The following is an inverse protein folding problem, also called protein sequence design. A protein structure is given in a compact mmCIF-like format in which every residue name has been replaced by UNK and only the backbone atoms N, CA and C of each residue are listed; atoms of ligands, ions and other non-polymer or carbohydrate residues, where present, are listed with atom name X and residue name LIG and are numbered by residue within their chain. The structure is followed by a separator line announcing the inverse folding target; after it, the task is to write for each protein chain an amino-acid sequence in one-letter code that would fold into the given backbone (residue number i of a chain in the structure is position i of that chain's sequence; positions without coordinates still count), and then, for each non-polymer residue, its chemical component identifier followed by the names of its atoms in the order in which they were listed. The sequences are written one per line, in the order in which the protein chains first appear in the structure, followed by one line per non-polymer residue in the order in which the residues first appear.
data_IF_398034935177
#
_entry.id   IF_398034935177
#
_cell.length_a   1.000
_cell.length_b   1.000
_cell.length_c   1.000
_cell.angle_alpha   90.00
_cell.angle_beta   90.00
_cell.angle_gamma   90.00
#
_symmetry.space_group_name_H-M   'P 1'
#
loop_
_entity.id
_entity.type
_entity.pdbx_description
1 polymer ?
#
# COMPACT_ATOMS: atom_id res chain seq x y z
N UNK A 1 24.93 -7.26 31.79
CA UNK A 1 24.00 -6.41 31.89
C UNK A 1 23.99 -6.43 29.78
N UNK A 2 23.09 -6.83 29.05
CA UNK A 2 22.90 -7.41 27.85
C UNK A 2 22.30 -6.16 27.63
N UNK A 3 23.15 -5.31 26.00
CA UNK A 3 22.34 -4.45 25.59
C UNK A 3 21.32 -4.97 24.84
N UNK A 4 19.74 -4.11 24.99
CA UNK A 4 18.97 -4.65 24.44
C UNK A 4 19.17 -4.68 22.89
N UNK A 5 18.66 -5.71 21.97
CA UNK A 5 18.14 -5.88 20.84
C UNK A 5 17.34 -4.86 20.48
N UNK A 6 17.45 -4.03 19.58
CA UNK A 6 16.38 -3.10 18.69
C UNK A 6 15.19 -4.04 18.13
N UNK A 7 13.90 -3.57 18.29
CA UNK A 7 13.05 -4.64 17.82
C UNK A 7 13.05 -4.64 16.20
N UNK A 8 13.46 -5.81 15.55
CA UNK A 8 13.81 -5.85 13.90
C UNK A 8 12.04 -5.91 13.59
N UNK A 9 11.89 -4.19 12.73
CA UNK A 9 10.29 -4.40 11.90
C UNK A 9 10.98 -4.58 10.42
N UNK A 10 10.05 -6.13 10.75
CA UNK A 10 9.75 -6.70 8.92
C UNK A 10 8.59 -6.05 7.85
N UNK A 11 9.36 -5.28 6.79
CA UNK A 11 8.32 -4.92 5.77
C UNK A 11 8.99 -5.59 4.25
N UNK A 12 8.18 -6.34 4.19
CA UNK A 12 8.10 -6.58 2.46
C UNK A 12 7.59 -6.27 1.68
N UNK A 13 7.50 -5.55 0.72
CA UNK A 13 6.49 -4.93 -0.28
C UNK A 13 6.91 -5.34 -1.65
N UNK A 14 5.69 -6.25 -2.31
CA UNK A 14 5.28 -6.72 -3.85
C UNK A 14 4.76 -5.73 -3.93
N UNK A 15 5.24 -5.02 -5.39
CA UNK A 15 4.59 -4.38 -6.03
C UNK A 15 4.82 -5.13 -7.41
N UNK A 16 3.83 -5.39 -7.91
CA UNK A 16 3.34 -6.33 -9.01
C UNK A 16 2.16 -5.99 -9.77
N UNK A 17 2.88 -5.08 -10.55
CA UNK A 17 1.33 -4.55 -11.40
C UNK A 17 1.53 -3.67 -12.66
N UNK A 18 3.00 -2.69 -12.85
CA UNK A 18 2.70 -1.56 -13.50
C UNK A 18 2.84 -2.71 -15.15
N UNK A 19 3.41 -3.51 -14.77
CA UNK A 19 3.90 -4.45 -16.58
C UNK A 19 4.28 -6.09 -16.52
N UNK A 20 3.16 -6.59 -17.07
CA UNK A 20 3.07 -7.86 -18.15
C UNK A 20 1.95 -8.77 -17.16
N UNK A 21 2.46 -9.40 -18.11
CA UNK A 21 1.51 -11.09 -17.69
C UNK A 21 2.36 -11.89 -16.99
N UNK A 22 2.04 -12.63 -15.39
CA UNK A 22 2.79 -13.67 -14.72
C UNK A 22 2.49 -14.76 -14.67
N UNK A 23 3.03 -15.60 -15.59
CA UNK A 23 2.67 -17.23 -15.28
C UNK A 23 2.60 -18.05 -14.31
N UNK A 24 3.72 -17.75 -13.54
CA UNK A 24 4.24 -18.35 -12.29
C UNK A 24 5.46 -17.49 -11.80
N UNK A 25 4.74 -17.15 -10.52
CA UNK A 25 5.73 -16.25 -9.40
C UNK A 25 6.31 -17.30 -8.43
N UNK A 26 7.37 -17.01 -7.94
CA UNK A 26 7.67 -17.45 -6.49
C UNK A 26 7.90 -16.34 -5.37
N UNK A 27 6.84 -16.15 -4.55
CA UNK A 27 7.13 -15.48 -3.68
C UNK A 27 8.13 -15.76 -2.83
N UNK A 28 9.20 -15.19 -2.45
CA UNK A 28 10.39 -15.84 -1.63
C UNK A 28 10.69 -14.18 -0.60
N UNK A 29 9.77 -14.01 0.37
CA UNK A 29 9.66 -13.23 1.25
C UNK A 29 10.46 -12.62 2.01
N UNK A 30 11.68 -11.74 1.29
CA UNK A 30 13.21 -11.51 2.16
C UNK A 30 12.85 -10.38 2.57
N UNK A 31 13.50 -9.50 3.62
CA UNK A 31 13.84 -8.82 4.01
C UNK A 31 14.04 -7.38 2.98
N UNK A 32 13.11 -6.49 3.03
CA UNK A 32 13.09 -5.43 1.40
C UNK A 32 15.09 -4.85 1.80
N UNK A 33 15.29 -4.91 3.34
CA UNK A 33 15.49 -4.04 4.06
C UNK A 33 16.49 -4.33 5.18
N UNK A 34 17.42 -4.24 5.87
CA UNK A 34 17.67 -4.72 7.03
C UNK A 34 17.82 -3.47 7.91
N UNK A 35 16.97 -2.47 8.55
CA UNK A 35 16.56 -1.47 9.55
C UNK A 35 17.43 -1.63 10.80
N UNK A 36 18.63 -1.51 10.90
CA UNK A 36 19.56 -0.64 12.23
C UNK A 36 19.02 0.24 12.18
N UNK A 37 18.46 0.63 13.53
CA UNK A 37 18.52 1.77 14.25
C UNK A 37 19.55 2.08 14.89
N UNK A 38 20.68 3.09 14.86
CA UNK A 38 21.34 3.28 15.59
C UNK A 38 21.01 4.69 16.71
N UNK A 39 21.51 4.94 17.80
CA UNK A 39 21.25 5.27 18.88
C UNK A 39 23.09 6.04 18.80
N UNK A 40 22.64 7.30 18.05
CA UNK A 40 23.67 8.28 18.65
C UNK A 40 23.91 9.04 19.68
N UNK A 41 24.40 8.32 21.05
CA UNK A 41 24.48 9.20 22.37
C UNK A 41 25.80 10.08 22.33
N UNK A 42 25.00 11.52 22.02
CA UNK A 42 26.02 13.14 22.23
C UNK A 42 26.14 12.75 23.80
N UNK A 43 27.37 12.33 24.07
CA UNK A 43 28.34 12.64 25.45
C UNK A 43 27.99 14.16 25.93
N UNK A 44 27.35 14.24 26.86
CA UNK A 44 27.51 15.20 27.33
C UNK A 44 27.70 14.60 29.56
N UNK A 45 28.56 14.73 29.96
CA UNK A 45 28.88 14.08 31.13
C UNK A 45 28.43 15.61 31.93
N UNK A 46 27.24 15.28 32.56
CA UNK A 46 26.63 15.53 33.75
C UNK A 46 25.11 15.65 33.94
N UNK A 47 24.80 14.88 34.40
CA UNK A 47 23.30 14.93 34.96
C UNK A 47 22.35 14.70 33.66
N UNK A 48 21.72 13.39 33.52
CA UNK A 48 21.07 12.63 32.29
C UNK A 48 19.77 12.74 32.61
N UNK A 49 19.10 13.94 31.75
CA UNK A 49 17.98 13.54 31.02
C UNK A 49 17.66 12.91 29.70
N UNK A 50 17.35 11.98 29.91
CA UNK A 50 17.27 11.01 28.48
C UNK A 50 15.97 11.64 27.58
N UNK A 51 16.62 12.70 26.42
CA UNK A 51 16.04 13.37 25.88
C UNK A 51 16.44 12.53 23.84
N UNK A 52 15.23 11.64 23.84
CA UNK A 52 15.21 11.41 22.44
C UNK A 52 15.25 12.54 21.49
N UNK A 53 16.61 13.08 21.28
CA UNK A 53 16.51 13.99 20.30
C UNK A 53 16.89 13.28 18.83
N UNK A 54 15.79 13.48 17.64
CA UNK A 54 15.93 13.71 16.27
C UNK A 54 16.88 14.53 15.96
N UNK A 55 17.72 14.34 15.88
CA UNK A 55 18.93 15.45 14.96
C UNK A 55 19.57 14.59 13.29
N UNK A 56 18.96 15.39 12.50
CA UNK A 56 19.52 14.74 11.02
C UNK A 56 20.36 16.42 10.65
N UNK A 57 21.34 16.00 10.51
CA UNK A 57 22.56 17.09 9.69
C UNK A 57 22.18 17.17 8.29
N UNK A 58 21.73 18.67 8.24
CA UNK A 58 21.44 19.06 7.00
C UNK A 58 22.89 19.42 5.83
N UNK A 59 22.91 18.63 4.79
CA UNK A 59 23.29 19.60 3.81
C UNK A 59 22.95 20.31 2.75
N UNK A 60 23.35 21.13 2.41
CA UNK A 60 22.80 22.62 2.25
C UNK A 60 21.12 22.24 0.63
N UNK A 61 20.60 22.93 0.70
CA UNK A 61 19.46 22.75 -0.27
C UNK A 61 20.25 22.96 -1.76
N UNK A 62 20.20 22.09 -2.96
CA UNK A 62 20.23 22.35 -3.86
C UNK A 62 19.01 23.65 -4.49
N UNK A 63 20.08 24.57 -5.39
CA UNK A 63 19.03 25.67 -5.56
C UNK A 63 17.90 25.46 -6.11
N UNK A 64 16.81 26.16 -5.36
CA UNK A 64 15.80 25.76 -6.71
C UNK A 64 16.01 26.64 -8.19
N UNK A 65 15.25 25.71 -9.12
CA UNK A 65 15.10 26.49 -10.82
C UNK A 65 14.10 27.18 -10.61
N UNK A 66 14.48 28.37 -10.21
CA UNK A 66 13.13 29.57 -10.49
C UNK A 66 13.17 29.93 -12.40
N UNK A 67 12.56 29.07 -13.03
CA UNK A 67 12.24 29.20 -14.07
C UNK A 67 11.11 28.78 -14.90
N UNK A 68 10.35 29.95 -15.11
CA UNK A 68 8.76 29.66 -16.04
C UNK A 68 8.93 28.41 -16.93
N UNK A 69 8.18 27.34 -15.87
CA UNK A 69 7.88 25.99 -16.42
C UNK A 69 6.81 26.24 -17.53
N UNK A 70 7.61 26.20 -18.99
CA UNK A 70 6.31 25.93 -19.82
C UNK A 70 6.16 24.24 -19.50
N UNK A 71 4.68 23.94 -19.54
CA UNK A 71 4.35 22.62 -18.95
C UNK A 71 4.12 21.79 -20.24
N UNK A 72 5.58 21.30 -20.63
CA UNK A 72 4.86 20.29 -21.70
C UNK A 72 5.00 19.11 -20.95
N UNK A 73 3.87 18.46 -21.28
CA UNK A 73 3.58 17.23 -20.05
C UNK A 73 4.66 16.60 -21.16
N UNK A 74 4.72 15.86 -19.59
CA UNK A 74 5.65 14.36 -19.56
C UNK A 74 5.15 13.89 -20.56
N UNK A 75 5.97 12.44 -20.86
CA UNK A 75 5.60 11.47 -22.02
C UNK A 75 4.46 10.80 -20.50
N UNK A 76 4.76 10.60 -19.38
CA UNK A 76 4.23 9.74 -18.63
C UNK A 76 2.54 10.15 -18.74
N UNK A 77 2.40 11.52 -18.67
CA UNK A 77 0.92 12.11 -18.97
C UNK A 77 0.29 11.90 -20.17
N UNK A 78 0.97 11.92 -21.12
CA UNK A 78 0.62 11.64 -22.61
C UNK A 78 0.23 9.87 -22.21
N UNK A 79 1.08 9.41 -21.63
CA UNK A 79 0.85 7.19 -22.28
C UNK A 79 -0.09 7.26 -20.75
N UNK A 80 -0.30 7.84 -19.89
CA UNK A 80 -1.54 7.72 -19.02
C UNK A 80 -2.73 7.89 -19.75
N UNK A 81 -2.85 9.38 -20.72
CA UNK A 81 -4.06 9.13 -21.10
C UNK A 81 -4.94 8.81 -22.21
N UNK A 82 -3.35 7.81 -22.87
CA UNK A 82 -3.75 6.96 -24.07
C UNK A 82 -3.92 5.94 -23.46
N UNK A 83 -3.72 4.96 -22.28
CA UNK A 83 -3.90 3.62 -21.70
C UNK A 83 -5.48 3.86 -21.42
N UNK A 84 -5.82 5.14 -20.54
CA UNK A 84 -6.91 5.38 -20.03
C UNK A 84 -7.79 5.51 -21.82
N UNK A 85 -7.81 6.25 -22.82
CA UNK A 85 -8.03 6.21 -23.91
C UNK A 85 -8.66 4.92 -24.62
N UNK A 86 -7.29 3.99 -24.05
CA UNK A 86 -7.79 2.62 -25.14
C UNK A 86 -7.02 1.63 -24.29
N UNK A 87 -8.14 1.15 -23.25
CA UNK A 87 -7.93 0.54 -22.23
C UNK A 87 -7.16 -1.10 -22.80
N UNK A 88 -7.71 -1.39 -24.09
CA UNK A 88 -7.07 -2.86 -24.51
C UNK A 88 -5.94 -2.55 -25.16
N UNK A 89 -5.08 -1.56 -25.21
CA UNK A 89 -3.98 -1.27 -25.57
C UNK A 89 -3.41 -1.49 -24.16
N UNK A 90 -3.38 -2.03 -23.08
CA UNK A 90 -2.89 -1.93 -21.94
C UNK A 90 -1.51 -3.04 -21.64
N UNK A 91 -2.29 -3.85 -22.05
CA UNK A 91 -1.35 -5.22 -21.90
C UNK A 91 0.04 -4.93 -23.01
N UNK A 92 -0.39 -4.81 -24.03
CA UNK A 92 0.70 -4.50 -25.12
C UNK A 92 1.91 -3.59 -24.57
N UNK A 93 1.24 -2.31 -24.45
CA UNK A 93 2.41 -1.24 -23.80
C UNK A 93 3.27 -1.67 -22.79
N UNK A 94 2.35 -2.11 -21.49
CA UNK A 94 3.16 -2.66 -20.45
C UNK A 94 4.28 -3.43 -20.65
N UNK A 95 4.13 -4.26 -21.51
CA UNK A 95 4.84 -5.69 -21.81
C UNK A 95 5.77 -5.08 -22.36
N UNK A 96 5.82 -3.70 -23.38
CA UNK A 96 7.34 -2.96 -23.91
C UNK A 96 7.96 -2.65 -23.23
N UNK A 97 7.22 -1.65 -22.05
CA UNK A 97 7.97 -0.95 -21.36
C UNK A 97 8.30 -2.04 -20.13
N UNK A 98 7.83 -3.08 -20.06
CA UNK A 98 8.80 -3.89 -18.80
C UNK A 98 10.18 -4.14 -19.53
N UNK A 99 10.58 -4.70 -21.09
CA UNK A 99 11.52 -4.95 -21.12
C UNK A 99 12.19 -3.85 -21.69
N UNK A 100 11.74 -2.45 -21.83
CA UNK A 100 12.59 -1.52 -21.66
C UNK A 100 13.26 -0.64 -20.52
N UNK A 101 12.68 -1.04 -19.34
CA UNK A 101 12.86 -0.29 -18.08
C UNK A 101 13.02 -1.31 -16.76
N UNK A 102 11.63 -2.40 -17.03
CA UNK A 102 11.71 -3.39 -15.64
C UNK A 102 13.08 -4.23 -15.12
N UNK A 103 13.21 -4.62 -14.14
CA UNK A 103 14.36 -5.43 -14.06
C UNK A 103 16.09 -4.97 -13.88
N UNK A 104 16.05 -3.72 -13.91
CA UNK A 104 17.26 -3.49 -13.41
C UNK A 104 17.49 -3.55 -12.07
N UNK A 105 17.81 -3.96 -11.05
CA UNK A 105 18.21 -4.76 -9.98
C UNK A 105 19.25 -2.83 -9.57
N UNK A 106 19.17 -2.52 -9.20
CA UNK A 106 19.73 -1.50 -8.42
C UNK A 106 20.01 -1.27 -7.01
N UNK A 107 20.76 -1.27 -6.19
CA UNK A 107 20.68 -1.57 -4.60
C UNK A 107 21.12 -0.12 -4.11
N UNK A 108 20.34 0.31 -3.86
CA UNK A 108 20.60 1.88 -3.26
C UNK A 108 20.75 2.02 -1.28
N UNK A 109 21.36 2.58 -0.57
CA UNK A 109 21.57 2.88 0.36
C UNK A 109 20.60 4.22 0.69
N UNK A 110 19.46 3.93 0.96
CA UNK A 110 18.46 5.85 1.24
C UNK A 110 18.37 5.79 2.20
N UNK A 111 18.33 6.94 2.97
CA UNK A 111 17.49 7.12 4.37
C UNK A 111 15.83 6.39 4.62
N UNK A 112 15.68 5.95 5.88
CA UNK A 112 14.34 5.50 5.94
C UNK A 112 12.80 6.19 4.86
N UNK A 113 12.53 7.76 4.95
CA UNK A 113 11.91 8.23 4.24
C UNK A 113 11.85 7.83 3.03
N UNK A 114 12.69 7.98 2.53
CA UNK A 114 13.60 8.11 1.14
C UNK A 114 13.37 6.66 0.57
N UNK A 115 13.87 5.49 1.51
CA UNK A 115 13.84 4.50 0.88
C UNK A 115 11.71 3.75 0.73
N UNK A 116 11.48 4.41 1.63
CA UNK A 116 9.69 4.14 1.54
C UNK A 116 8.72 4.91 1.02
N UNK A 117 9.38 6.33 0.41
CA UNK A 117 8.56 7.00 -0.60
C UNK A 117 9.56 7.09 -1.66
N UNK A 118 10.17 5.94 -2.65
CA UNK A 118 10.69 5.95 -3.48
C UNK A 118 9.82 6.09 -4.95
N UNK A 119 8.76 6.58 -5.21
CA UNK A 119 7.86 7.05 -6.13
C UNK A 119 7.82 8.45 -6.37
N UNK A 120 8.66 8.63 -7.07
CA UNK A 120 8.47 10.21 -7.95
C UNK A 120 7.74 10.06 -8.75
N UNK A 121 6.83 11.09 -9.28
CA UNK A 121 5.81 11.19 -10.11
C UNK A 121 4.88 10.50 -10.27
N UNK A 122 4.04 9.53 -9.58
CA UNK A 122 2.43 8.84 -8.63
C UNK A 122 1.94 9.97 -8.28
N UNK A 123 2.42 11.18 -8.59
CA UNK A 123 1.36 12.37 -8.40
C UNK A 123 0.76 13.10 -9.52
N UNK A 124 1.69 12.54 -10.18
CA UNK A 124 0.98 13.60 -11.32
C UNK A 124 -0.05 12.46 -12.40
N UNK A 125 -0.46 11.28 -11.80
CA UNK A 125 -1.55 10.67 -12.77
C UNK A 125 -2.62 10.51 -11.39
N UNK A 126 -4.09 11.07 -11.58
CA UNK A 126 -5.12 10.81 -10.72
C UNK A 126 -4.90 9.18 -10.77
N UNK A 127 -5.33 8.73 -10.08
CA UNK A 127 -5.16 7.40 -9.82
C UNK A 127 -6.89 6.34 -8.63
N UNK A 128 -7.21 5.57 -8.81
CA UNK A 128 -8.03 4.82 -7.99
C UNK A 128 -7.49 3.76 -7.40
N UNK A 129 -8.10 3.69 -5.71
CA UNK A 129 -6.90 2.61 -5.33
C UNK A 129 -8.27 2.32 -3.99
N UNK A 130 -8.56 0.46 -4.15
CA UNK A 130 -9.32 -0.27 -3.63
C UNK A 130 -7.75 -0.78 -2.31
N UNK A 131 -7.91 -0.64 -1.61
CA UNK A 131 -7.26 -1.47 -0.72
C UNK A 131 -7.80 -2.10 1.10
N UNK A 132 -7.36 -3.53 0.58
CA UNK A 132 -7.95 -4.61 1.95
C UNK A 132 -7.41 -5.18 2.53
N UNK A 133 -7.14 -5.36 4.06
CA UNK A 133 -6.15 -6.65 4.81
C UNK A 133 -6.38 -7.47 5.98
N UNK A 134 -6.12 -7.92 5.29
CA UNK A 134 -6.39 -9.72 5.59
C UNK A 134 -5.25 -10.37 6.25
N UNK A 135 -5.59 -11.10 7.83
CA UNK A 135 -4.85 -12.14 8.57
C UNK A 135 -3.98 -13.41 7.40
N UNK A 136 -2.55 -12.86 7.43
CA UNK A 136 -2.09 -14.41 6.36
C UNK A 136 -1.54 -15.25 7.37
N UNK A 137 -2.17 -16.84 6.93
CA UNK A 137 -1.98 -18.30 7.02
C UNK A 137 -0.32 -18.42 7.61
N UNK A 138 0.25 -19.61 8.32
CA UNK A 138 1.33 -20.04 8.54
C UNK A 138 2.16 -20.01 7.42
N UNK A 139 1.27 -21.12 5.83
CA UNK A 139 1.85 -21.25 4.87
C UNK A 139 1.45 -19.90 3.62
N UNK A 140 0.82 -19.06 3.85
CA UNK A 140 0.93 -18.04 2.94
C UNK A 140 -0.66 -18.40 2.11
N UNK A 141 -1.12 -19.19 2.09
CA UNK A 141 -1.81 -19.76 1.17
C UNK A 141 -3.41 -19.23 0.71
N UNK A 142 -3.62 -18.25 1.61
CA UNK A 142 -4.55 -17.00 1.76
C UNK A 142 -4.24 -15.83 1.03
N UNK A 143 -3.24 -15.31 0.62
CA UNK A 143 -2.19 -14.46 -0.52
C UNK A 143 -2.23 -15.22 -1.75
N UNK A 144 -2.07 -16.40 -1.52
CA UNK A 144 -1.70 -16.98 -3.10
C UNK A 144 -3.60 -17.25 -3.30
N UNK A 145 -4.35 -17.17 -2.89
CA UNK A 145 -5.69 -17.37 -3.62
C UNK A 145 -6.20 -16.13 -3.42
N UNK A 146 -6.01 -15.03 -2.80
CA UNK A 146 -6.39 -13.78 -2.68
C UNK A 146 -5.85 -13.16 -4.05
N UNK A 147 -4.54 -13.25 -4.46
CA UNK A 147 -4.18 -12.68 -5.18
C UNK A 147 -4.21 -13.40 -6.72
N UNK A 148 -4.34 -14.56 -6.90
CA UNK A 148 -4.91 -15.33 -8.01
C UNK A 148 -6.36 -15.41 -8.45
N UNK A 149 -6.95 -15.27 -7.25
CA UNK A 149 -8.50 -14.79 -7.92
C UNK A 149 -8.52 -13.31 -8.41
N UNK A 150 -7.57 -12.19 -8.65
CA UNK A 150 -7.97 -10.53 -9.40
C UNK A 150 -7.07 -11.45 -10.90
N UNK A 151 -5.67 -12.29 -10.62
CA UNK A 151 -5.79 -12.93 -11.63
C UNK A 151 -6.81 -13.36 -12.57
N UNK A 152 -7.44 -14.37 -12.45
CA UNK A 152 -8.38 -15.00 -12.79
C UNK A 152 -9.29 -14.49 -13.20
N UNK A 153 -9.97 -13.12 -12.25
CA UNK A 153 -10.87 -12.16 -13.06
C UNK A 153 -10.04 -10.93 -13.90
N UNK A 154 -8.96 -10.67 -14.00
CA UNK A 154 -8.39 -9.97 -15.07
C UNK A 154 -8.87 -10.65 -16.32
N UNK A 155 -8.89 -12.07 -16.38
CA UNK A 155 -8.49 -12.81 -17.70
C UNK A 155 -9.68 -12.94 -17.99
N UNK A 156 -11.04 -12.84 -16.85
CA UNK A 156 -12.24 -13.15 -17.37
C UNK A 156 -12.94 -11.80 -17.98
N UNK A 157 -12.68 -10.61 -17.63
CA UNK A 157 -13.10 -9.24 -18.31
C UNK A 157 -11.94 -9.09 -19.39
N UNK A 158 -10.90 -9.55 -19.78
CA UNK A 158 -10.24 -9.52 -21.00
C UNK A 158 -11.29 -10.67 -21.76
N UNK A 159 -11.71 -11.45 -21.20
CA UNK A 159 -12.05 -12.05 -22.19
C UNK A 159 -14.03 -11.83 -23.24
N UNK A 160 -13.94 -10.47 -22.10
CA UNK A 160 -14.99 -9.73 -22.90
C UNK A 160 -14.54 -8.68 -23.31
N UNK A 161 -14.11 -7.98 -23.56
CA UNK A 161 -13.70 -6.95 -24.06
C UNK A 161 -13.43 -6.12 -23.10
N UNK A 162 -13.19 -6.23 -21.94
CA UNK A 162 -13.27 -5.14 -20.30
C UNK A 162 -12.04 -5.03 -19.70
N UNK A 163 -11.96 -3.89 -19.82
CA UNK A 163 -10.82 -3.58 -18.71
C UNK A 163 -10.28 -3.06 -17.55
N UNK A 164 -11.37 -2.59 -16.57
CA UNK A 164 -11.45 -2.42 -15.28
C UNK A 164 -10.05 -2.35 -15.01
N UNK A 165 -9.18 -2.78 -14.65
CA UNK A 165 -8.15 -2.48 -13.81
C UNK A 165 -7.07 -2.46 -15.12
N UNK A 166 -6.34 -0.99 -14.69
CA UNK A 166 -5.03 -1.22 -15.86
C UNK A 166 -3.75 -0.50 -15.57
N UNK A 167 -3.81 -0.60 -14.07
CA UNK A 167 -2.62 0.78 -13.41
C UNK A 167 -1.77 -0.87 -12.96
N UNK A 168 -2.18 -1.24 -12.04
CA UNK A 168 -1.18 -2.10 -10.54
C UNK A 168 -1.60 -2.76 -9.17
N UNK A 169 -1.69 -4.18 -9.46
CA UNK A 169 -1.83 -4.60 -8.06
C UNK A 169 -0.70 -4.61 -7.58
N UNK A 170 -1.16 -4.52 -6.22
CA UNK A 170 0.32 -4.33 -5.35
C UNK A 170 0.41 -4.95 -3.63
N UNK A 171 1.05 -5.71 -2.77
CA UNK A 171 0.57 -5.98 -1.64
C UNK A 171 1.51 -5.78 -0.91
N UNK A 172 1.62 -5.56 0.53
CA UNK A 172 2.65 -5.06 1.40
C UNK A 172 2.32 -6.38 2.45
N UNK A 173 3.51 -6.46 3.24
CA UNK A 173 2.88 -7.63 4.79
C UNK A 173 3.76 -6.53 5.53
N UNK A 174 2.73 -6.13 6.90
CA UNK A 174 2.81 -5.93 7.72
C UNK A 174 2.81 -6.51 9.61
N UNK A 175 3.44 -6.12 10.21
CA UNK A 175 2.65 -6.94 12.17
C UNK A 175 1.46 -6.37 11.85
N UNK A 176 1.03 -7.31 13.10
CA UNK A 176 -0.57 -6.61 13.39
C UNK A 176 -0.53 -5.41 14.39
N UNK A 177 -1.32 -4.35 14.84
CA UNK A 177 -1.44 -3.53 15.92
C UNK A 177 -2.68 -3.43 16.95
N UNK A 178 -2.25 -3.06 17.93
CA UNK A 178 -3.43 -3.10 18.64
C UNK A 178 -4.29 -2.10 18.86
N UNK A 179 -4.51 -0.99 17.54
CA UNK A 179 -5.07 0.34 17.61
C UNK A 179 -6.39 -0.04 16.74
N UNK A 180 -7.61 0.29 18.19
CA UNK A 180 -8.97 -0.25 17.88
C UNK A 180 -9.65 -0.37 16.76
N UNK A 181 -9.13 0.54 15.77
CA UNK A 181 -9.85 0.47 14.36
C UNK A 181 -8.66 0.24 13.08
N UNK A 182 -7.59 -0.16 13.39
CA UNK A 182 -6.15 -0.59 12.32
C UNK A 182 -7.13 -1.69 11.62
N UNK A 183 -6.84 -1.54 10.54
CA UNK A 183 -7.22 -2.75 9.11
C UNK A 183 -6.25 -4.15 9.59
N UNK A 184 -5.41 -3.63 10.29
CA UNK A 184 -4.07 -5.34 10.34
C UNK A 184 -4.51 -5.19 12.47
N UNK A 185 -5.63 -4.60 12.41
CA UNK A 185 -5.70 -4.88 14.50
C UNK A 185 -5.96 -6.34 14.79
N UNK A 186 -4.75 -7.34 15.42
CA UNK A 186 -5.21 -8.21 16.24
C UNK A 186 -4.63 -8.17 17.42
N UNK A 187 -4.99 -9.32 18.66
CA UNK A 187 -4.32 -9.28 19.73
C UNK A 187 -2.90 -9.92 20.03
N UNK A 188 -2.62 -10.72 19.07
CA UNK A 188 -1.35 -11.88 18.64
C UNK A 188 -0.39 -10.48 18.08
N UNK A 189 0.47 -9.87 18.80
CA UNK A 189 1.68 -9.07 18.11
C UNK A 189 2.63 -9.48 16.91
N UNK A 190 2.64 -11.07 17.10
CA UNK A 190 3.39 -11.94 15.93
C UNK A 190 2.75 -11.52 14.40
N UNK A 191 1.33 -11.71 14.40
CA UNK A 191 0.52 -11.92 13.07
C UNK A 191 0.89 -11.13 12.57
N UNK A 192 1.06 -11.74 10.99
CA UNK A 192 1.04 -10.64 9.75
C UNK A 192 -0.33 -10.78 9.20
N UNK A 193 -0.07 -9.44 8.66
CA UNK A 193 -1.60 -9.41 7.74
C UNK A 193 -1.15 -8.79 6.07
N UNK A 194 -1.81 -9.01 5.12
CA UNK A 194 -1.42 -8.82 4.19
C UNK A 194 -2.36 -7.59 3.94
N UNK A 195 -2.09 -6.50 3.15
CA UNK A 195 -2.65 -5.62 2.94
C UNK A 195 -2.35 -5.89 1.28
N UNK A 196 -3.64 -5.72 0.28
CA UNK A 196 -3.63 -6.24 -1.36
C UNK A 196 -4.05 -4.66 -1.45
N UNK A 197 -3.87 -4.24 -2.71
CA UNK A 197 -4.68 -3.22 -3.53
C UNK A 197 -4.70 -3.55 -4.59
N UNK A 198 -5.98 -3.21 -5.66
CA UNK A 198 -6.07 -2.73 -6.99
C UNK A 198 -6.33 -1.54 -7.03
N UNK A 199 -5.06 -0.90 -8.25
CA UNK A 199 -4.99 0.19 -8.63
C UNK A 199 -5.29 0.39 -10.22
N UNK A 200 -6.41 1.33 -10.23
CA UNK A 200 -6.29 2.15 -11.57
C UNK A 200 -6.29 3.26 -11.88
N UNK A 201 -6.09 3.71 -13.04
CA UNK A 201 -6.09 5.04 -13.40
C UNK A 201 -8.00 5.65 -12.95
N UNK A 202 -7.89 6.85 -12.52
CA UNK A 202 -8.66 7.41 -12.19
C UNK A 202 -9.99 7.84 -13.68
N UNK A 203 -11.28 7.18 -13.24
CA UNK A 203 -12.23 7.45 -14.29
C UNK A 203 -12.06 6.00 -15.32
N UNK A 204 -11.38 5.01 -15.01
CA UNK A 204 -11.22 4.04 -15.76
C UNK A 204 -12.42 3.35 -15.70
N UNK A 205 -13.34 2.93 -17.31
CA UNK A 205 -14.63 2.57 -17.18
C UNK A 205 -14.66 1.10 -16.22
N UNK A 206 -15.47 1.01 -15.37
CA UNK A 206 -16.19 -0.57 -14.48
C UNK A 206 -15.25 -0.78 -13.13
N UNK A 207 -14.28 0.13 -13.19
CA UNK A 207 -13.27 0.21 -11.55
C UNK A 207 -13.74 0.12 -10.68
N UNK A 208 -15.29 0.21 -10.44
CA UNK A 208 -15.74 0.38 -8.90
C UNK A 208 -16.53 -1.00 -8.68
N UNK A 209 -17.09 -1.52 -10.01
CA UNK A 209 -17.48 -2.47 -9.74
C UNK A 209 -16.73 -4.04 -9.58
N UNK A 210 -15.65 -4.40 -10.64
CA UNK A 210 -14.18 -4.82 -10.14
C UNK A 210 -14.00 -4.90 -8.96
N UNK A 211 -13.63 -3.48 -8.21
CA UNK A 211 -12.73 -3.29 -7.12
C UNK A 211 -13.99 -3.88 -5.97
N UNK A 212 -15.11 -3.34 -5.92
CA UNK A 212 -16.24 -4.16 -5.51
C UNK A 212 -16.40 -5.52 -5.15
N UNK A 213 -16.03 -6.21 -6.58
CA UNK A 213 -16.13 -7.69 -6.37
C UNK A 213 -14.93 -8.09 -5.49
N UNK A 214 -13.49 -7.75 -5.66
CA UNK A 214 -12.85 -8.11 -5.05
C UNK A 214 -13.12 -7.83 -3.81
N UNK A 215 -12.96 -6.69 -3.10
CA UNK A 215 -13.27 -6.50 -1.81
C UNK A 215 -14.13 -7.48 -0.74
N UNK A 216 -15.30 -7.83 -1.85
CA UNK A 216 -16.28 -8.61 -1.33
C UNK A 216 -15.55 -10.25 -1.35
N UNK A 217 -15.05 -10.70 -2.05
CA UNK A 217 -14.25 -11.91 -2.35
C UNK A 217 -13.19 -12.03 -1.01
N UNK A 218 -12.47 -11.04 -0.61
CA UNK A 218 -11.66 -11.09 0.26
C UNK A 218 -12.51 -10.54 1.90
N UNK A 219 -13.43 -9.95 1.93
CA UNK A 219 -14.80 -9.99 2.52
C UNK A 219 -14.90 -11.49 3.09
N UNK A 220 -15.36 -12.12 2.68
CA UNK A 220 -16.05 -13.10 2.69
C UNK A 220 -15.66 -14.43 2.91
N UNK A 221 -14.30 -14.44 2.38
CA UNK A 221 -12.60 -15.34 2.10
C UNK A 221 -12.04 -15.12 3.57
N UNK A 222 -11.59 -13.92 3.71
CA UNK A 222 -10.49 -13.84 4.64
C UNK A 222 -10.85 -12.58 5.95
N UNK A 223 -11.65 -12.01 6.16
CA UNK A 223 -12.54 -11.18 7.03
C UNK A 223 -11.90 -9.71 6.56
N UNK A 224 -11.64 -9.62 5.46
CA UNK A 224 -10.44 -8.59 4.71
C UNK A 224 -11.40 -7.37 5.68
N UNK A 225 -10.23 -6.08 6.10
CA UNK A 225 -11.25 -5.05 6.01
C UNK A 225 -10.30 -3.82 5.59
N UNK A 226 -10.92 -2.50 4.99
CA UNK A 226 -10.75 -1.49 4.39
C UNK A 226 -9.09 -0.67 4.67
N UNK A 227 -8.17 -0.98 4.31
CA UNK A 227 -7.12 0.49 4.35
C UNK A 227 -7.81 1.83 4.74
N UNK A 228 -8.32 2.73 5.35
CA UNK A 228 -9.28 4.00 5.26
C UNK A 228 -8.82 4.91 4.73
N UNK A 229 -7.65 4.91 4.12
CA UNK A 229 -6.89 6.19 3.45
C UNK A 229 -7.10 6.06 2.16
N UNK A 230 -7.71 5.02 1.67
CA UNK A 230 -8.59 4.37 0.33
C UNK A 230 -9.52 4.06 0.02
N UNK A 231 -10.10 4.09 -1.15
CA UNK A 231 -11.61 3.70 -1.47
C UNK A 231 -12.17 2.56 -1.22
N UNK A 232 -13.09 3.13 -0.32
CA UNK A 232 -14.01 1.14 0.44
C UNK A 232 -15.35 1.58 0.39
N UNK A 233 -15.96 2.97 0.54
CA UNK A 233 -17.18 3.47 1.12
C UNK A 233 -18.51 2.32 -0.54
N UNK A 234 -17.68 2.42 -1.22
CA UNK A 234 -18.54 2.13 -2.88
C UNK A 234 -19.04 0.89 -2.24
N UNK A 235 -18.18 0.08 -1.57
CA UNK A 235 -18.41 -1.41 -1.58
C UNK A 235 -19.84 -1.78 -0.91
N UNK A 236 -20.81 -2.87 -1.41
CA UNK A 236 -21.83 -3.04 -1.06
C UNK A 236 -22.09 -4.01 0.57
N UNK A 237 -22.24 -3.39 1.36
CA UNK A 237 -22.82 -3.78 2.47
C UNK A 237 -21.42 -3.78 3.78
N UNK A 238 -20.40 -2.50 2.91
CA UNK A 238 -19.31 -2.77 3.70
C UNK A 238 -19.43 -1.93 5.44
N UNK A 239 -20.34 -1.15 5.42
CA UNK A 239 -20.61 -0.43 6.88
C UNK A 239 -21.02 -1.41 7.91
N UNK A 240 -22.31 -2.28 7.18
CA UNK A 240 -22.82 -3.41 8.16
C UNK A 240 -21.69 -4.11 8.44
N UNK A 241 -21.03 -4.60 7.49
CA UNK A 241 -19.80 -5.66 7.99
C UNK A 241 -18.89 -4.36 8.72
N UNK A 242 -18.21 -3.82 8.52
CA UNK A 242 -16.61 -2.97 9.60
C UNK A 242 -17.49 -3.01 10.84
N UNK A 243 -18.95 -2.46 11.12
CA UNK A 243 -19.49 -2.21 12.28
C UNK A 243 -19.21 -4.47 13.27
N UNK A 244 -19.43 -5.46 12.31
CA UNK A 244 -19.53 -6.18 13.09
C UNK A 244 -18.13 -7.12 12.96
N UNK A 245 -17.41 -6.62 12.03
CA UNK A 245 -15.55 -7.04 12.29
C UNK A 245 -15.11 -5.85 13.79
N UNK A 246 -15.52 -5.01 13.37
CA UNK A 246 -15.23 -4.06 15.12
C UNK A 246 -15.59 -4.53 16.16
N UNK A 247 -16.76 -4.83 16.87
CA UNK A 247 -17.54 -5.08 17.42
C UNK A 247 -17.27 -4.53 18.40
N UNK A 248 -16.74 -4.46 20.01
CA UNK A 248 -16.71 -4.16 20.64
C UNK A 248 -16.12 -3.23 20.64
N UNK A 249 -14.84 -2.93 19.80
CA UNK A 249 -13.82 -2.01 19.57
C UNK A 249 -14.73 -0.82 19.47
N UNK A 250 -15.70 -1.21 18.07
CA UNK A 250 -16.48 0.27 17.63
C UNK A 250 -16.89 0.91 19.21
N UNK A 251 -17.90 0.66 19.82
CA UNK A 251 -18.07 1.15 20.83
C UNK A 251 -16.93 1.79 21.85
N UNK A 252 -15.66 0.65 21.98
CA UNK A 252 -14.28 1.70 22.74
C UNK A 252 -14.44 3.11 22.06
N UNK A 253 -14.22 2.91 20.60
CA UNK A 253 -13.62 4.19 19.64
C UNK A 253 -14.41 5.17 20.04
N UNK A 254 -16.05 4.97 19.88
CA UNK A 254 -17.33 6.05 19.76
C UNK A 254 -17.14 6.18 20.94
N UNK A 255 -16.70 5.69 22.43
CA UNK A 255 -16.76 6.41 24.01
C UNK A 255 -15.48 7.21 23.81
N UNK A 256 -14.13 7.11 23.50
CA UNK A 256 -13.25 7.56 23.46
C UNK A 256 -13.39 9.16 22.41
N UNK A 257 -13.99 9.05 21.23
CA UNK A 257 -14.64 10.13 20.11
C UNK A 257 -15.70 11.20 21.22
N UNK A 258 -16.53 10.49 21.69
CA UNK A 258 -17.69 11.12 22.53
C UNK A 258 -17.15 12.05 23.52
N UNK A 259 -15.82 11.52 24.41
CA UNK A 259 -15.40 12.12 25.29
C UNK A 259 -14.13 13.16 25.67
N UNK A 260 -13.82 13.04 23.99
CA UNK A 260 -12.68 13.47 23.54
C UNK A 260 -13.56 15.38 22.96
N UNK A 261 -14.37 15.14 22.06
CA UNK A 261 -15.19 16.10 20.98
C UNK A 261 -16.38 16.03 21.22
N UNK A 262 -16.83 16.36 22.55
CA UNK A 262 -18.36 16.14 22.84
C UNK A 262 -19.19 17.06 21.93
N UNK A 263 -18.93 17.93 20.97
CA UNK A 263 -19.87 18.90 20.16
C UNK A 263 -19.63 18.66 18.52
N UNK A 264 -19.07 17.53 18.17
CA UNK A 264 -19.09 16.93 17.02
C UNK A 264 -19.86 15.77 16.86
N UNK A 265 -21.13 16.13 16.49
CA UNK A 265 -22.45 15.58 15.81
C UNK A 265 -23.83 15.55 16.98
N UNK A 266 -24.59 16.42 16.29
CA UNK A 266 -26.20 15.87 16.81
C UNK A 266 -26.46 15.53 15.28
#
# INVERSE_FOLDING_TARGET
MSRGQGSEEFAATVNLGLLGVIYTYTLRVEPMFNLHMSMTTSGSSSGGTLRSSLSVSALPAKPSRSGPRVIRPSLEIIFMKFVAAHPSSALFINCLLYKAIGGKSNEEVLKAPNATHYKTGIDNVPCVDLEMAFKVNDDFSSVVVAWNYVIDQLYEYAGRGEFPFNLTMEMRFVKSSTMLMSAAYDTDPEAIYCMIEVLSVNKTPGFEEFSSKMAKFWMDNFQARPHWAKMWEHVPGIVPYLRRQASERFDRFEAIRKSTIPRACS
#
